data_IF_072715912620
#
_entry.id   IF_072715912620
#
_cell.length_a   1.000
_cell.length_b   1.000
_cell.length_c   1.000
_cell.angle_alpha   90.00
_cell.angle_beta   90.00
_cell.angle_gamma   90.00
#
_symmetry.space_group_name_H-M   'P 1'
#
loop_
_entity.id
_entity.type
_entity.pdbx_description
1 polymer ?
#
# COMPACT_ATOMS: atom_id res chain seq x y z
N UNK A 1 9.85 -19.44 17.95
CA UNK A 1 10.86 -19.82 19.00
C UNK A 1 10.09 -21.34 19.49
N UNK A 2 10.92 -22.16 19.77
CA UNK A 2 10.41 -23.68 20.03
C UNK A 2 10.85 -23.63 21.59
N UNK A 3 11.19 -22.49 22.16
CA UNK A 3 11.85 -23.13 23.55
C UNK A 3 10.19 -23.02 24.17
N UNK A 4 10.45 -23.92 25.55
CA UNK A 4 9.41 -24.43 26.94
C UNK A 4 9.42 -23.43 27.80
N UNK A 5 10.18 -22.85 28.14
CA UNK A 5 10.82 -22.19 29.30
C UNK A 5 10.25 -20.49 29.18
N UNK A 6 9.07 -20.14 28.50
CA UNK A 6 8.68 -19.42 28.07
C UNK A 6 7.58 -18.88 27.16
N UNK A 7 6.85 -18.30 27.53
CA UNK A 7 5.58 -17.92 26.39
C UNK A 7 5.69 -17.12 25.24
N UNK A 8 4.86 -17.28 24.32
CA UNK A 8 5.16 -16.18 22.97
C UNK A 8 5.60 -14.74 23.41
N UNK A 9 4.43 -13.98 24.85
CA UNK A 9 4.63 -13.20 25.08
C UNK A 9 6.31 -12.14 25.45
N UNK A 10 6.58 -13.26 25.92
CA UNK A 10 7.82 -13.06 27.09
C UNK A 10 8.97 -13.47 26.06
N UNK A 11 9.19 -14.06 24.63
CA UNK A 11 9.95 -14.57 23.64
C UNK A 11 10.61 -13.47 23.55
N UNK A 12 12.17 -13.74 23.62
CA UNK A 12 12.99 -12.55 22.86
C UNK A 12 13.15 -12.79 21.74
N UNK A 13 13.07 -13.81 20.58
CA UNK A 13 12.92 -13.75 19.28
C UNK A 13 11.89 -13.12 18.66
N UNK A 14 10.57 -13.52 19.73
CA UNK A 14 9.94 -12.80 19.33
C UNK A 14 9.15 -10.87 19.27
N UNK A 15 10.07 -10.91 20.50
CA UNK A 15 10.36 -9.14 20.65
C UNK A 15 11.01 -8.80 19.32
N UNK A 16 12.45 -9.37 19.58
CA UNK A 16 13.20 -8.60 18.14
C UNK A 16 12.60 -8.76 16.67
N UNK A 17 11.49 -9.46 16.63
CA UNK A 17 11.13 -10.05 15.03
C UNK A 17 9.96 -9.00 15.45
N UNK A 18 8.96 -8.71 16.52
CA UNK A 18 8.14 -7.16 16.56
C UNK A 18 8.59 -5.82 15.88
N UNK A 19 9.83 -5.81 16.65
CA UNK A 19 10.68 -4.29 16.26
C UNK A 19 11.20 -4.22 14.73
N UNK A 20 11.46 -5.42 14.29
CA UNK A 20 11.97 -5.49 12.87
C UNK A 20 10.94 -5.55 11.80
N UNK A 21 9.51 -5.82 12.84
CA UNK A 21 8.27 -5.63 11.51
C UNK A 21 7.60 -4.01 11.48
N UNK A 22 7.61 -3.46 12.98
CA UNK A 22 7.50 -2.15 12.66
C UNK A 22 8.21 -1.08 12.27
N UNK A 23 9.73 -1.55 12.37
CA UNK A 23 10.72 -0.97 11.31
C UNK A 23 10.32 -1.39 9.95
N UNK A 24 10.29 -2.56 9.39
CA UNK A 24 9.80 -3.18 7.89
C UNK A 24 8.26 -1.96 7.72
N UNK A 25 7.35 -1.63 8.44
CA UNK A 25 6.12 -1.15 8.51
C UNK A 25 6.34 0.10 8.15
N UNK A 26 7.60 0.98 9.03
CA UNK A 26 7.34 2.26 8.67
C UNK A 26 8.21 2.42 7.45
N UNK A 27 9.19 2.05 7.14
CA UNK A 27 10.08 2.15 6.00
C UNK A 27 9.54 1.81 4.60
N UNK A 28 8.13 1.22 4.51
CA UNK A 28 7.45 0.49 3.47
C UNK A 28 6.72 1.67 3.17
N UNK A 29 5.49 1.98 4.55
CA UNK A 29 5.18 3.14 4.44
C UNK A 29 5.80 4.59 3.76
N UNK A 30 6.79 4.61 3.92
CA UNK A 30 7.67 6.08 4.13
C UNK A 30 8.02 5.89 2.49
N UNK A 31 8.21 4.53 1.85
CA UNK A 31 8.90 4.45 0.66
C UNK A 31 8.03 5.01 -0.40
N UNK A 32 6.49 4.58 -0.31
CA UNK A 32 5.27 4.34 -0.77
C UNK A 32 4.81 6.21 -0.94
N UNK A 33 4.81 6.59 0.19
CA UNK A 33 4.22 8.29 0.60
C UNK A 33 5.08 8.92 -0.17
N UNK A 34 6.45 8.86 0.00
CA UNK A 34 7.61 9.88 -1.04
C UNK A 34 7.10 8.96 -2.37
N UNK A 35 7.14 7.86 -2.90
CA UNK A 35 6.84 7.47 -4.48
C UNK A 35 5.66 8.66 -4.63
N UNK A 36 4.38 8.25 -3.88
CA UNK A 36 2.91 8.70 -4.50
C UNK A 36 2.66 10.40 -4.23
N UNK A 37 3.06 10.16 -3.01
CA UNK A 37 2.84 11.92 -2.47
C UNK A 37 4.16 13.17 -3.09
N UNK A 38 5.15 12.53 -2.48
CA UNK A 38 6.34 13.33 -3.18
C UNK A 38 6.63 13.74 -4.61
N UNK A 39 6.77 12.43 -5.21
CA UNK A 39 7.12 12.41 -6.43
C UNK A 39 6.35 12.07 -7.51
N UNK A 40 5.42 12.02 -7.55
CA UNK A 40 3.88 11.94 -8.21
C UNK A 40 3.10 12.77 -8.33
N UNK A 41 3.13 13.72 -6.66
CA UNK A 41 2.37 14.41 -6.58
C UNK A 41 0.76 14.29 -6.61
N UNK A 42 1.02 12.65 -6.26
CA UNK A 42 -0.94 12.75 -5.99
C UNK A 42 -1.03 12.87 -4.72
N UNK A 43 -1.71 13.98 -3.94
CA UNK A 43 -1.99 14.37 -2.80
C UNK A 43 -3.68 14.79 -2.56
N UNK A 44 -4.00 14.67 -1.38
CA UNK A 44 -5.57 15.60 -1.12
C UNK A 44 -5.13 17.38 -1.57
N UNK A 45 -6.37 17.56 -2.13
CA UNK A 45 -6.03 19.07 -3.16
C UNK A 45 -5.32 18.99 -4.11
N UNK A 46 -4.25 18.17 -4.59
CA UNK A 46 -4.22 17.97 -6.23
C UNK A 46 -5.16 17.96 -7.07
N UNK A 47 -4.52 19.13 -8.38
CA UNK A 47 -5.69 18.67 -9.21
C UNK A 47 -4.96 17.50 -10.37
N UNK A 48 -6.06 16.93 -11.35
CA UNK A 48 -5.61 16.34 -11.38
C UNK A 48 -6.51 15.79 -13.14
N UNK A 49 -5.99 14.99 -14.14
CA UNK A 49 -6.47 14.68 -15.34
C UNK A 49 -6.90 12.95 -15.06
N UNK A 50 -8.10 12.71 -15.53
CA UNK A 50 -8.31 11.40 -15.20
C UNK A 50 -9.34 11.29 -16.72
N UNK A 51 -9.20 10.04 -16.85
CA UNK A 51 -9.39 9.56 -18.01
C UNK A 51 -10.54 8.01 -17.52
N UNK A 52 -10.96 8.46 -18.90
CA UNK A 52 -12.95 7.60 -18.79
C UNK A 52 -12.89 6.10 -20.14
N UNK A 53 -12.42 5.27 -19.46
CA UNK A 53 -12.24 4.24 -20.83
C UNK A 53 -13.52 3.85 -20.64
N UNK A 54 -14.33 3.65 -22.27
CA UNK A 54 -15.74 3.39 -22.61
C UNK A 54 -15.47 2.79 -23.66
N UNK A 55 -16.09 1.25 -23.52
CA UNK A 55 -15.96 0.34 -24.63
C UNK A 55 -16.40 1.16 -25.75
N UNK A 56 -15.78 0.46 -27.03
CA UNK A 56 -15.89 1.34 -28.11
C UNK A 56 -16.23 2.68 -28.74
N UNK A 57 -15.78 3.56 -27.59
CA UNK A 57 -16.07 4.76 -27.40
C UNK A 57 -14.66 5.61 -27.37
N UNK A 58 -14.14 6.49 -27.79
CA UNK A 58 -13.26 7.17 -27.55
C UNK A 58 -13.04 7.72 -26.13
N UNK A 59 -11.61 7.83 -25.60
CA UNK A 59 -11.29 8.14 -24.10
C UNK A 59 -11.63 9.66 -23.52
N UNK A 60 -12.44 9.66 -22.52
CA UNK A 60 -12.93 11.17 -22.20
C UNK A 60 -12.28 10.89 -21.19
N UNK A 61 -11.68 12.61 -21.01
CA UNK A 61 -10.74 12.95 -20.57
C UNK A 61 -11.46 14.27 -19.28
N UNK A 62 -11.29 14.01 -18.37
CA UNK A 62 -11.64 15.06 -17.15
C UNK A 62 -11.01 15.63 -16.13
N UNK A 63 -11.06 16.97 -15.77
CA UNK A 63 -10.64 17.17 -14.51
C UNK A 63 -11.01 16.91 -13.34
N UNK A 64 -10.32 16.56 -12.38
CA UNK A 64 -10.33 16.51 -10.82
C UNK A 64 -9.86 17.23 -9.68
N UNK A 65 -10.22 16.94 -8.78
CA UNK A 65 -9.70 17.29 -7.10
C UNK A 65 -9.07 16.22 -6.43
N UNK A 66 -8.74 15.83 -6.05
CA UNK A 66 -8.27 14.74 -4.61
C UNK A 66 -8.59 15.46 -3.63
N UNK A 67 -9.97 14.64 -3.22
CA UNK A 67 -10.48 14.31 -1.93
C UNK A 67 -10.46 14.34 -0.42
N UNK A 68 -9.38 12.32 -1.24
CA UNK A 68 -9.31 11.58 0.23
C UNK A 68 -8.25 10.55 -0.91
N UNK A 69 -7.25 9.93 0.10
CA UNK A 69 -6.68 9.26 -0.11
C UNK A 69 -6.37 8.04 1.07
N UNK A 70 -7.31 6.22 0.67
CA UNK A 70 -7.32 5.79 1.90
C UNK A 70 -5.75 5.30 1.93
N UNK A 71 -5.02 5.96 2.97
CA UNK A 71 -3.27 5.54 3.06
C UNK A 71 -3.42 4.36 3.96
N UNK A 72 -4.74 3.71 4.62
CA UNK A 72 -4.36 2.71 5.69
C UNK A 72 -4.38 1.72 5.24
N UNK A 73 -4.73 1.30 3.81
CA UNK A 73 -4.71 0.26 2.96
C UNK A 73 -2.63 0.18 2.38
N UNK A 74 -1.84 0.43 3.26
CA UNK A 74 -0.57 0.77 2.65
C UNK A 74 0.36 0.38 3.98
N UNK A 75 0.19 -0.91 4.16
CA UNK A 75 0.99 -2.04 5.23
C UNK A 75 1.30 -2.92 4.30
N UNK A 76 2.82 -2.97 4.77
CA UNK A 76 3.68 -4.04 4.95
C UNK A 76 3.06 -5.57 4.69
N UNK A 77 2.35 -5.84 6.21
CA UNK A 77 1.89 -7.38 6.16
C UNK A 77 0.72 -7.89 5.27
N UNK A 78 -0.18 -7.10 4.71
CA UNK A 78 -0.98 -6.98 3.65
C UNK A 78 -0.56 -6.87 2.23
N UNK A 79 0.63 -6.47 2.57
CA UNK A 79 1.30 -6.74 0.71
C UNK A 79 2.02 -7.57 0.30
N UNK A 80 2.28 -8.30 1.18
CA UNK A 80 3.01 -10.11 1.56
C UNK A 80 1.64 -10.66 1.23
N UNK A 81 0.63 -10.96 2.70
CA UNK A 81 -0.59 -11.53 2.25
C UNK A 81 -1.21 -11.92 0.64
N UNK A 82 -1.21 -10.86 -0.41
CA UNK A 82 -1.51 -10.56 -1.51
C UNK A 82 -0.54 -11.52 -2.45
N UNK A 83 0.38 -12.40 -1.67
CA UNK A 83 1.65 -12.73 -2.63
C UNK A 83 1.19 -14.71 -2.41
N UNK A 84 0.20 -15.08 -1.11
CA UNK A 84 0.23 -16.33 -1.43
C UNK A 84 -1.20 -16.85 -1.89
N UNK A 85 -0.91 -17.07 -3.10
CA UNK A 85 -1.20 -18.39 -3.99
C UNK A 85 -2.67 -18.00 -4.54
N UNK A 86 -3.25 -16.94 -5.58
CA UNK A 86 -4.12 -17.56 -6.45
C UNK A 86 -5.33 -16.12 -6.85
N UNK A 87 -5.34 -15.63 -6.31
CA UNK A 87 -6.20 -14.16 -6.70
C UNK A 87 -5.20 -12.66 -6.08
N UNK A 88 -4.80 -12.10 -7.33
CA UNK A 88 -4.36 -11.10 -7.23
C UNK A 88 -5.09 -10.13 -6.44
N UNK A 89 -5.23 -9.76 -5.36
CA UNK A 89 -5.61 -8.62 -4.78
C UNK A 89 -4.31 -7.64 -4.32
N UNK A 90 -4.16 -6.86 -5.29
CA UNK A 90 -3.19 -5.60 -5.22
C UNK A 90 -3.80 -4.72 -4.06
N UNK A 91 -3.19 -4.13 -3.31
CA UNK A 91 -3.10 -3.37 -1.89
C UNK A 91 -3.52 -1.83 -3.49
N UNK A 92 -4.92 -1.99 -4.28
CA UNK A 92 -4.59 -0.80 -5.00
C UNK A 92 -5.10 0.16 -3.96
N UNK A 93 -3.82 1.44 -3.94
CA UNK A 93 -4.45 2.73 -3.04
C UNK A 93 -5.63 3.70 -3.63
N UNK A 94 -6.61 3.37 -2.59
CA UNK A 94 -7.86 4.15 -3.08
C UNK A 94 -8.04 5.70 -2.94
N UNK A 95 -8.13 6.19 -4.46
CA UNK A 95 -8.15 7.57 -4.24
C UNK A 95 -9.37 7.94 -4.97
N UNK A 96 -10.31 9.96 -3.88
CA UNK A 96 -11.36 9.96 -4.40
C UNK A 96 -10.84 11.39 -4.96
N UNK A 97 -11.64 11.58 -5.92
CA UNK A 97 -11.64 12.86 -6.71
C UNK A 97 -12.95 13.37 -6.70
N UNK A 98 -12.95 15.11 -6.98
CA UNK A 98 -13.96 15.10 -7.10
C UNK A 98 -14.10 15.70 -8.59
N UNK A 99 -14.56 15.27 -9.42
CA UNK A 99 -15.03 15.44 -10.86
C UNK A 99 -16.21 15.51 -11.68
N UNK A 100 -16.64 16.64 -12.17
CA UNK A 100 -18.04 16.62 -13.12
C UNK A 100 -19.03 17.01 -11.43
N UNK A 101 -17.98 17.67 -10.31
CA UNK A 101 -19.20 18.11 -9.19
C UNK A 101 -19.76 17.13 -8.44
N UNK A 102 -19.08 15.44 -8.49
CA UNK A 102 -19.56 14.53 -7.84
C UNK A 102 -18.38 13.64 -7.29
N UNK A 103 -18.52 13.68 -6.65
CA UNK A 103 -16.89 12.70 -5.60
C UNK A 103 -16.98 10.71 -6.36
N UNK A 104 -15.95 10.64 -6.50
CA UNK A 104 -15.50 9.35 -7.66
C UNK A 104 -14.00 9.16 -7.06
N UNK A 105 -14.09 7.59 -7.39
CA UNK A 105 -12.87 6.85 -6.92
C UNK A 105 -12.11 6.65 -8.25
N UNK A 106 -11.01 7.29 -8.42
CA UNK A 106 -9.66 6.92 -9.17
C UNK A 106 -8.83 6.36 -8.63
N UNK A 107 -8.67 4.92 -10.30
CA UNK A 107 -7.62 4.27 -10.15
C UNK A 107 -6.50 4.98 -10.06
N UNK A 108 -5.65 4.66 -9.69
CA UNK A 108 -3.91 4.91 -9.82
C UNK A 108 -3.36 3.86 -10.04
N UNK A 109 -3.82 2.69 -10.51
CA UNK A 109 -2.46 1.35 -10.43
C UNK A 109 -1.75 1.75 -11.30
N UNK A 110 -1.41 2.20 -12.95
CA UNK A 110 -0.66 2.09 -13.66
C UNK A 110 1.29 2.55 -12.86
N UNK A 111 0.44 4.05 -12.10
CA UNK A 111 1.35 4.62 -11.46
C UNK A 111 2.59 4.37 -10.57
N UNK A 112 1.96 3.50 -10.08
CA UNK A 112 3.17 2.45 -9.01
C UNK A 112 3.82 2.07 -9.32
N UNK A 113 3.00 1.10 -10.05
CA UNK A 113 4.32 0.12 -11.06
C UNK A 113 5.55 0.57 -11.65
N UNK A 114 5.93 1.59 -11.56
CA UNK A 114 7.26 2.54 -11.81
C UNK A 114 7.82 2.54 -10.58
N UNK A 115 7.36 2.15 -9.60
CA UNK A 115 8.20 2.24 -8.25
C UNK A 115 9.28 1.27 -8.05
N UNK A 116 9.27 0.47 -9.13
CA UNK A 116 10.16 -0.79 -8.59
C UNK A 116 9.77 -1.93 -7.47
N UNK A 117 8.58 -1.93 -7.20
CA UNK A 117 7.46 -2.33 -6.69
C UNK A 117 6.99 -3.53 -7.19
N UNK A 118 7.14 -4.08 -8.13
CA UNK A 118 6.71 -4.77 -8.80
C UNK A 118 6.28 -6.18 -8.43
N UNK A 119 7.59 -6.67 -7.87
CA UNK A 119 7.67 -7.80 -6.73
C UNK A 119 6.90 -7.40 -5.75
N UNK A 120 5.95 -6.51 -5.38
CA UNK A 120 5.70 -6.39 -3.99
C UNK A 120 4.02 -5.97 -4.25
N UNK A 121 3.87 -5.18 -5.34
CA UNK A 121 2.41 -4.61 -5.90
C UNK A 121 2.65 -5.40 -6.98
N UNK A 122 1.83 -6.84 -7.37
CA UNK A 122 1.66 -7.45 -8.98
C UNK A 122 0.01 -6.40 -8.89
N UNK A 123 0.16 -5.77 -10.13
CA UNK A 123 -0.93 -5.49 -10.65
C UNK A 123 -2.61 -6.47 -10.54
N UNK A 124 -3.28 -5.95 -9.88
CA UNK A 124 -4.20 -6.76 -10.27
C UNK A 124 -4.62 -6.06 -12.18
N UNK A 125 -4.53 -6.89 -12.76
CA UNK A 125 -5.19 -6.91 -13.97
C UNK A 125 -6.54 -6.55 -13.70
N UNK A 126 -6.97 -5.46 -13.57
CA UNK A 126 -8.45 -4.88 -13.18
C UNK A 126 -8.85 -5.43 -14.74
N UNK A 127 -9.56 -6.50 -14.61
CA UNK A 127 -9.76 -6.96 -15.80
C UNK A 127 -11.49 -6.73 -16.55
N UNK A 128 -11.62 -6.35 -15.97
CA UNK A 128 -13.00 -5.88 -15.91
C UNK A 128 -14.16 -4.77 -15.62
N UNK A 129 -13.21 -3.46 -15.06
CA UNK A 129 -14.28 -2.38 -14.77
C UNK A 129 -13.86 -1.38 -15.96
N UNK A 130 -14.99 -1.87 -17.14
CA UNK A 130 -14.63 -0.57 -17.73
C UNK A 130 -14.87 1.07 -17.92
N UNK A 131 -15.73 1.38 -16.00
CA UNK A 131 -16.38 2.52 -15.84
C UNK A 131 -14.97 3.15 -15.09
N UNK A 132 -13.82 2.23 -14.55
CA UNK A 132 -13.49 3.38 -13.83
C UNK A 132 -12.52 4.71 -14.19
N UNK A 133 -12.48 5.55 -13.58
CA UNK A 133 -11.79 6.51 -13.73
C UNK A 133 -10.56 6.61 -13.74
N UNK A 134 -9.61 6.51 -14.12
CA UNK A 134 -8.02 6.02 -14.45
C UNK A 134 -7.23 7.79 -14.11
N UNK A 135 -6.27 7.81 -13.23
CA UNK A 135 -5.32 8.89 -13.13
C UNK A 135 -4.54 9.11 -14.70
N UNK A 136 -4.39 9.83 -15.36
CA UNK A 136 -4.04 9.88 -16.56
C UNK A 136 -2.81 11.21 -16.26
N UNK A 137 -2.78 12.16 -15.13
CA UNK A 137 -1.70 13.30 -15.20
C UNK A 137 -2.14 14.12 -13.79
N UNK A 138 -1.11 14.38 -13.08
CA UNK A 138 -1.01 15.22 -11.74
C UNK A 138 -0.28 16.46 -12.55
N UNK A 139 -1.79 17.81 -12.76
CA UNK A 139 -1.27 18.82 -13.02
C UNK A 139 -1.04 19.90 -12.62
N UNK A 140 -1.56 19.90 -10.68
CA UNK A 140 -0.96 20.71 -10.01
C UNK A 140 -0.66 19.99 -8.85
N UNK A 141 0.00 20.32 -8.40
CA UNK A 141 0.63 19.64 -6.97
C UNK A 141 0.24 20.44 -5.43
N UNK A 142 -0.58 19.88 -4.61
CA UNK A 142 -0.79 20.13 -3.77
C UNK A 142 0.07 19.78 -1.90
N UNK A 143 0.46 20.84 -1.51
CA UNK A 143 1.41 20.31 -0.35
C UNK A 143 1.25 18.80 -0.01
N UNK A 144 1.85 17.67 0.15
CA UNK A 144 1.25 16.47 1.06
C UNK A 144 1.41 16.84 2.89
N UNK A 145 0.00 16.41 3.22
CA UNK A 145 -0.23 15.92 4.69
C UNK A 145 -0.42 14.95 4.98
N UNK A 146 0.82 14.29 5.77
CA UNK A 146 0.22 13.24 6.20
C UNK A 146 0.96 13.37 7.61
N UNK A 147 0.24 12.57 9.05
CA UNK A 147 1.01 12.74 10.26
C UNK A 147 2.59 11.43 10.68
N UNK A 148 3.53 11.98 11.22
CA UNK A 148 4.54 11.15 11.72
C UNK A 148 3.79 9.89 12.28
N UNK A 149 2.83 10.13 13.08
CA UNK A 149 1.66 8.85 13.38
C UNK A 149 2.00 7.95 12.92
N UNK A 150 1.39 8.24 11.55
CA UNK A 150 1.02 7.34 10.82
C UNK A 150 2.18 5.99 9.90
N UNK A 151 3.13 6.98 10.02
CA UNK A 151 4.11 5.83 9.55
C UNK A 151 4.15 4.66 11.14
N UNK A 152 4.13 5.14 12.36
CA UNK A 152 4.71 3.85 13.07
C UNK A 152 3.28 3.05 13.43
N UNK A 153 3.32 2.28 13.04
CA UNK A 153 2.54 1.01 13.18
C UNK A 153 2.57 -0.20 14.39
N UNK A 154 2.96 0.07 15.09
CA UNK A 154 3.19 -0.92 16.45
C UNK A 154 2.06 -1.90 16.18
N UNK A 155 0.97 -1.77 16.55
CA UNK A 155 -0.58 -2.63 16.84
C UNK A 155 -0.37 -3.31 15.63
N UNK A 156 -0.52 -2.84 14.45
CA UNK A 156 -0.52 -3.73 13.26
C UNK A 156 0.57 -4.35 13.37
N UNK A 157 1.76 -4.58 13.60
CA UNK A 157 2.76 -5.35 14.21
C UNK A 157 2.32 -6.70 14.88
N UNK A 158 2.12 -6.18 15.91
CA UNK A 158 1.23 -6.61 16.91
C UNK A 158 -0.32 -8.41 16.35
N UNK A 159 -0.91 -7.06 16.07
CA UNK A 159 -2.37 -7.96 15.15
C UNK A 159 -1.94 -8.78 14.09
N UNK A 160 -0.72 -8.64 13.18
CA UNK A 160 -0.18 -9.37 12.41
C UNK A 160 0.54 -10.58 12.98
N UNK A 161 1.17 -10.52 13.87
CA UNK A 161 1.81 -11.29 14.75
C UNK A 161 0.74 -12.34 15.14
N UNK A 162 0.10 -12.11 15.94
CA UNK A 162 -1.21 -12.45 16.40
C UNK A 162 -1.89 -13.33 15.89
N UNK A 163 -2.21 -12.87 14.60
CA UNK A 163 -2.92 -13.95 13.27
C UNK A 163 -1.78 -15.19 12.95
N UNK A 164 -0.71 -15.34 13.56
CA UNK A 164 0.28 -16.45 12.84
C UNK A 164 0.91 -17.00 14.14
N UNK A 165 1.05 -18.38 13.59
CA UNK A 165 0.74 -19.04 15.19
C UNK A 165 2.42 -19.84 15.53
N UNK A 166 3.47 -19.31 14.97
CA UNK A 166 4.56 -18.97 14.91
C UNK A 166 5.73 -18.80 14.18
N UNK A 167 7.07 -18.52 14.53
CA UNK A 167 7.93 -17.99 14.07
C UNK A 167 8.63 -18.63 12.91
N UNK A 168 8.49 -19.60 13.79
CA UNK A 168 9.15 -20.56 12.58
C UNK A 168 8.01 -20.91 11.27
N UNK A 169 6.96 -20.70 11.17
CA UNK A 169 6.10 -20.84 10.20
C UNK A 169 6.32 -19.58 9.17
N UNK A 170 6.25 -18.33 9.75
CA UNK A 170 7.05 -16.87 9.41
C UNK A 170 8.23 -17.11 8.67
N UNK A 171 9.45 -18.01 9.16
CA UNK A 171 10.48 -18.04 9.07
C UNK A 171 10.21 -19.09 7.21
N UNK A 172 9.72 -20.25 7.16
CA UNK A 172 9.02 -21.02 5.83
C UNK A 172 8.03 -20.35 4.83
N UNK A 173 7.27 -19.61 5.46
CA UNK A 173 6.62 -18.59 4.67
C UNK A 173 7.06 -17.71 3.64
N UNK A 174 8.52 -17.45 3.45
CA UNK A 174 9.16 -15.87 3.37
C UNK A 174 8.47 -14.67 3.41
N UNK A 175 7.26 -14.70 4.74
CA UNK A 175 7.28 -13.47 5.15
C UNK A 175 8.56 -13.20 5.89
N UNK A 176 9.15 -13.69 6.40
CA UNK A 176 10.57 -13.60 6.94
C UNK A 176 11.38 -12.30 6.65
N UNK A 177 11.89 -13.28 5.52
CA UNK A 177 12.66 -12.66 4.39
C UNK A 177 12.35 -10.89 4.05
N UNK A 178 10.89 -11.40 3.44
CA UNK A 178 10.01 -9.70 3.11
C UNK A 178 10.36 -8.64 4.05
N UNK A 179 9.86 -9.00 5.21
CA UNK A 179 9.86 -8.19 6.71
C UNK A 179 11.29 -7.71 6.88
N UNK A 180 11.92 -8.55 6.66
CA UNK A 180 13.74 -8.32 6.93
C UNK A 180 14.21 -7.49 5.55
N UNK A 181 13.78 -7.43 4.68
CA UNK A 181 14.23 -6.59 3.42
C UNK A 181 13.94 -5.42 4.00
N UNK A 182 12.20 -5.34 4.49
CA UNK A 182 11.74 -3.67 4.69
C UNK A 182 12.53 -2.96 5.78
N UNK A 183 12.74 -4.21 6.85
CA UNK A 183 13.33 -3.86 8.31
C UNK A 183 14.72 -2.83 7.85
N UNK A 184 15.45 -3.63 7.25
CA UNK A 184 16.69 -3.12 6.68
C UNK A 184 17.36 -2.26 5.40
N UNK A 185 15.78 -1.46 4.74
CA UNK A 185 16.05 -0.65 3.96
C UNK A 185 15.86 0.87 4.67
N UNK A 186 16.91 1.78 4.40
CA UNK A 186 16.71 3.30 5.02
C UNK A 186 16.33 3.88 4.17
#
# INVERSE_FOLDING_TARGET
>A
CGAKDHNRRNCPEMQDFIVKCVQANYNYRKAVYNHVSERLGITVGSAIKVKKSTYGSHDQDFIGLITDINWDVVNVFTAFECYGYSSVYTQSLNVKALVDGEEKNVNIGSLIDDFGLKDIVRHTKSSYYWHDLRLSAVIAKARPQISEEWFSAYTEAWTFLAKKRSLHRLKNDGVYAHIIYWANRT
#
